data_IF_729642300797
#
_entry.id   IF_729642300797
#
_cell.length_a   1.000
_cell.length_b   1.000
_cell.length_c   1.000
_cell.angle_alpha   90.00
_cell.angle_beta   90.00
_cell.angle_gamma   90.00
#
_symmetry.space_group_name_H-M   'P 1'
#
loop_
_entity.id
_entity.type
_entity.pdbx_description
1 polymer ?
#
# COMPACT_ATOMS: atom_id res chain seq x y z
N UNK A 1 -13.95 24.62 32.45
CA UNK A 1 -12.28 25.16 32.80
C UNK A 1 -13.18 26.67 33.60
N UNK A 2 -13.90 27.28 33.42
CA UNK A 2 -13.89 28.46 33.73
C UNK A 2 -14.63 28.32 35.35
N UNK A 3 -15.17 27.60 35.51
CA UNK A 3 -15.60 27.35 37.18
C UNK A 3 -14.97 26.60 37.78
N UNK A 4 -14.27 26.25 37.31
CA UNK A 4 -12.94 25.74 38.17
C UNK A 4 -11.41 26.36 38.52
N UNK A 5 -11.29 27.63 37.82
CA UNK A 5 -10.22 28.71 37.93
C UNK A 5 -10.81 29.68 38.95
N UNK A 6 -12.13 30.04 38.63
CA UNK A 6 -12.71 31.13 39.79
C UNK A 6 -12.60 29.99 41.39
N UNK A 7 -12.95 28.69 41.46
CA UNK A 7 -13.30 27.72 42.63
C UNK A 7 -11.71 27.56 43.31
N UNK A 8 -10.65 27.41 42.57
CA UNK A 8 -9.14 27.47 43.02
C UNK A 8 -8.45 28.82 43.38
N UNK A 9 -9.21 30.08 43.01
CA UNK A 9 -8.62 30.97 43.25
C UNK A 9 -8.44 31.50 44.37
N UNK A 10 -7.27 31.97 45.31
CA UNK A 10 -7.22 32.18 46.45
C UNK A 10 -7.37 33.84 46.68
N UNK A 11 -8.82 33.98 47.34
CA UNK A 11 -8.89 35.43 47.24
C UNK A 11 -8.67 36.28 48.12
N UNK A 12 -7.63 35.66 48.76
CA UNK A 12 -6.65 36.38 50.00
C UNK A 12 -5.50 37.14 49.70
N UNK A 13 -5.31 36.64 48.32
CA UNK A 13 -3.70 36.69 47.64
C UNK A 13 -3.85 38.68 47.37
N UNK A 14 -4.45 39.21 46.90
CA UNK A 14 -4.66 40.25 46.07
C UNK A 14 -4.70 41.47 48.08
N UNK A 15 -5.35 40.88 48.68
CA UNK A 15 -5.39 41.20 50.47
C UNK A 15 -3.86 41.76 50.98
N UNK A 16 -3.33 40.82 50.23
CA UNK A 16 -1.92 40.65 51.24
C UNK A 16 -1.06 41.27 50.59
N UNK A 17 -1.17 41.88 49.24
CA UNK A 17 -0.48 42.51 48.67
C UNK A 17 0.20 43.95 49.00
N UNK A 18 1.19 44.28 49.58
CA UNK A 18 1.63 45.53 49.65
C UNK A 18 2.21 46.66 48.97
N UNK A 19 2.32 46.01 47.53
CA UNK A 19 3.17 46.68 46.58
C UNK A 19 1.87 46.74 45.45
N UNK A 20 1.87 47.95 44.86
CA UNK A 20 0.88 47.42 43.59
C UNK A 20 0.82 47.17 42.53
N UNK A 21 2.80 46.66 42.00
CA UNK A 21 2.65 45.63 41.22
C UNK A 21 2.91 43.99 42.14
N UNK A 22 2.32 44.00 43.01
CA UNK A 22 1.95 42.84 43.68
C UNK A 22 0.76 42.21 42.80
N UNK A 23 -0.13 43.27 42.91
CA UNK A 23 -1.77 42.96 42.44
C UNK A 23 -2.08 42.59 41.26
N UNK A 24 -2.85 41.23 41.32
CA UNK A 24 -2.97 40.57 40.56
C UNK A 24 -4.57 40.65 39.93
N UNK A 25 -4.63 41.31 38.41
CA UNK A 25 -5.46 41.31 37.51
C UNK A 25 -6.21 40.07 36.81
N UNK A 26 -6.73 39.38 38.07
CA UNK A 26 -7.31 38.44 37.60
C UNK A 26 -8.71 38.20 36.63
N UNK A 27 -9.43 38.95 36.66
CA UNK A 27 -10.28 39.07 36.33
C UNK A 27 -9.88 39.16 34.55
N UNK A 28 -9.17 40.33 34.21
CA UNK A 28 -8.84 40.68 32.76
C UNK A 28 -8.20 39.54 32.11
N UNK A 29 -7.56 38.81 33.02
CA UNK A 29 -5.82 37.85 32.72
C UNK A 29 -7.31 36.44 32.49
N UNK A 30 -8.04 36.40 32.89
CA UNK A 30 -8.82 35.24 32.98
C UNK A 30 -9.78 35.73 31.65
N UNK A 31 -9.98 36.75 31.54
CA UNK A 31 -11.05 37.47 30.21
C UNK A 31 -9.96 36.49 28.90
N UNK A 32 -9.33 37.19 29.34
CA UNK A 32 -8.21 37.56 27.72
C UNK A 32 -7.67 35.70 27.28
N UNK A 33 -7.48 35.00 28.46
CA UNK A 33 -7.03 33.43 28.32
C UNK A 33 -8.10 32.97 27.75
N UNK A 34 -9.75 32.87 28.00
CA UNK A 34 -10.51 32.46 27.77
C UNK A 34 -10.91 32.74 26.04
N UNK A 35 -11.18 34.16 26.18
CA UNK A 35 -10.73 34.28 24.67
C UNK A 35 -10.00 33.92 23.31
N UNK A 36 -9.31 33.73 23.77
CA UNK A 36 -8.05 32.79 22.85
C UNK A 36 -7.91 31.92 23.21
N UNK A 37 -8.31 30.86 23.87
CA UNK A 37 -8.71 29.37 23.99
C UNK A 37 -9.53 29.39 22.76
N UNK A 38 -10.86 30.31 22.79
CA UNK A 38 -11.79 29.75 21.62
C UNK A 38 -11.07 30.43 20.69
N UNK A 39 -10.36 31.25 19.96
CA UNK A 39 -10.16 31.77 18.89
C UNK A 39 -9.02 30.80 18.58
N UNK A 40 -8.16 30.68 19.19
CA UNK A 40 -7.14 29.24 19.01
C UNK A 40 -8.03 27.99 18.14
N UNK A 41 -9.15 27.86 19.03
CA UNK A 41 -10.02 26.70 18.39
C UNK A 41 -10.37 26.61 17.01
N UNK A 42 -10.73 28.00 17.13
CA UNK A 42 -11.33 28.03 15.84
C UNK A 42 -10.75 28.30 14.45
N UNK A 43 -9.52 28.88 14.70
CA UNK A 43 -8.34 29.18 13.67
C UNK A 43 -7.69 27.00 13.80
N UNK A 44 -8.00 26.55 14.48
CA UNK A 44 -7.50 25.04 14.51
C UNK A 44 -8.42 24.00 13.60
N UNK A 45 -9.75 24.31 13.52
CA UNK A 45 -11.07 24.12 13.35
C UNK A 45 -10.95 24.95 11.53
N UNK A 46 -10.72 25.99 11.68
CA UNK A 46 -10.78 26.44 10.52
C UNK A 46 -9.49 25.89 9.68
N UNK A 47 -8.65 25.98 10.21
CA UNK A 47 -7.53 25.16 9.66
C UNK A 47 -7.52 23.80 8.83
N UNK A 48 -8.48 22.75 9.66
CA UNK A 48 -8.43 21.63 9.77
C UNK A 48 -9.44 21.44 7.85
N UNK A 49 -10.35 22.71 8.16
CA UNK A 49 -11.36 22.64 7.07
C UNK A 49 -10.62 23.04 5.63
N UNK A 50 -9.87 23.65 5.86
CA UNK A 50 -9.17 24.30 4.73
C UNK A 50 -8.55 23.09 4.55
N UNK A 51 -7.38 22.25 5.45
CA UNK A 51 -6.37 21.26 4.68
C UNK A 51 -7.80 19.92 4.31
N UNK A 52 -8.70 19.60 4.44
CA UNK A 52 -9.87 19.03 4.40
C UNK A 52 -10.18 19.16 2.66
N UNK A 53 -10.51 20.53 2.70
CA UNK A 53 -11.30 21.11 1.43
C UNK A 53 -10.46 20.77 0.39
N UNK A 54 -9.10 21.00 0.65
CA UNK A 54 -7.81 21.31 -0.08
C UNK A 54 -7.16 19.78 -0.89
N UNK A 55 -7.60 18.39 -0.30
CA UNK A 55 -7.25 17.29 -0.40
C UNK A 55 -5.89 16.79 0.33
N UNK A 56 -5.51 18.18 1.12
CA UNK A 56 -4.19 17.94 1.84
C UNK A 56 -3.89 16.86 2.75
N UNK A 57 -5.72 17.02 3.96
CA UNK A 57 -5.13 16.29 5.03
C UNK A 57 -5.73 14.42 4.81
N UNK A 58 -6.49 14.43 3.50
CA UNK A 58 -6.98 13.48 3.52
C UNK A 58 -6.84 12.72 1.82
N UNK A 59 -5.97 12.11 2.16
CA UNK A 59 -5.35 11.51 0.26
C UNK A 59 -7.07 10.38 0.31
N UNK A 60 -8.10 10.90 -0.46
CA UNK A 60 -9.04 10.60 -1.19
C UNK A 60 -8.90 9.30 -1.77
N UNK A 61 -9.28 8.20 -1.52
CA UNK A 61 -8.70 7.20 -2.44
C UNK A 61 -9.27 7.38 -3.91
N UNK A 62 -8.65 6.79 -5.10
CA UNK A 62 -8.78 7.38 -6.58
C UNK A 62 -10.27 6.65 -6.40
N UNK A 63 -11.31 7.35 -7.32
CA UNK A 63 -12.60 6.66 -7.45
C UNK A 63 -12.26 5.11 -8.08
N UNK A 64 -13.60 4.44 -7.27
CA UNK A 64 -13.12 2.56 -7.91
C UNK A 64 -13.37 3.04 -9.88
N UNK A 65 -14.58 3.60 -10.44
CA UNK A 65 -14.06 3.69 -11.74
C UNK A 65 -12.82 4.21 -12.16
N UNK A 66 -12.15 5.36 -11.31
CA UNK A 66 -10.62 5.39 -12.16
C UNK A 66 -9.55 4.61 -11.98
N UNK A 67 -9.84 3.81 -10.69
CA UNK A 67 -9.06 1.86 -10.51
C UNK A 67 -9.57 1.15 -11.73
N UNK A 68 -10.86 1.05 -11.72
CA UNK A 68 -11.27 -0.06 -13.01
C UNK A 68 -10.70 0.46 -14.51
N UNK A 69 -10.29 1.52 -14.77
CA UNK A 69 -10.20 2.33 -15.97
C UNK A 69 -8.91 2.15 -15.84
N UNK A 70 -7.96 2.34 -15.23
CA UNK A 70 -6.53 2.11 -14.97
C UNK A 70 -6.47 0.45 -15.11
N UNK A 71 -6.82 -0.52 -14.78
CA UNK A 71 -6.63 -1.78 -14.87
C UNK A 71 -6.66 -2.09 -15.85
N UNK A 72 -8.22 -2.02 -16.48
CA UNK A 72 -8.89 -2.05 -17.85
C UNK A 72 -7.10 -1.85 -19.04
N UNK A 73 -6.89 -0.99 -18.99
CA UNK A 73 -6.09 -0.05 -20.01
C UNK A 73 -4.64 -0.96 -19.92
N UNK A 74 -4.36 -1.44 -18.60
CA UNK A 74 -3.02 -2.01 -18.65
C UNK A 74 -3.39 -3.28 -19.46
N UNK A 75 -4.52 -4.31 -18.80
CA UNK A 75 -5.32 -5.43 -19.28
C UNK A 75 -5.31 -5.03 -20.94
N UNK A 76 -5.59 -4.22 -21.62
CA UNK A 76 -5.92 -3.78 -22.70
C UNK A 76 -4.48 -3.55 -23.86
N UNK A 77 -3.71 -3.65 -23.26
CA UNK A 77 -2.00 -3.15 -23.58
C UNK A 77 -1.56 -4.66 -23.60
N UNK A 78 -1.65 -5.28 -22.40
CA UNK A 78 -1.26 -6.79 -22.57
C UNK A 78 -1.94 -7.72 -23.41
N UNK A 79 -3.49 -7.78 -23.30
CA UNK A 79 -4.54 -8.49 -24.99
C UNK A 79 -3.93 -7.89 -26.11
N UNK A 80 -3.20 -6.84 -26.26
CA UNK A 80 -2.90 -6.14 -27.25
C UNK A 80 -1.60 -6.97 -27.97
N UNK A 81 -1.02 -6.90 -27.00
CA UNK A 81 0.77 -7.73 -27.01
C UNK A 81 0.27 -9.68 -27.16
N UNK A 82 -1.00 -9.71 -26.47
CA UNK A 82 -0.76 -11.37 -26.71
C UNK A 82 -1.40 -12.01 -27.79
N UNK A 83 -2.75 -10.94 -28.40
CA UNK A 83 -3.14 -10.89 -29.95
C UNK A 83 -1.91 -11.09 -30.59
N UNK A 84 -0.98 -9.96 -30.92
CA UNK A 84 0.13 -9.91 -31.78
C UNK A 84 1.14 -11.71 -31.63
N UNK A 85 1.28 -11.81 -30.59
CA UNK A 85 2.32 -13.16 -29.80
C UNK A 85 0.98 -14.46 -30.85
N UNK A 86 -0.14 -14.34 -30.41
CA UNK A 86 -0.94 -15.40 -31.18
C UNK A 86 -1.07 -15.34 -32.76
N UNK A 87 -0.87 -14.23 -33.48
CA UNK A 87 -0.92 -14.47 -34.81
C UNK A 87 0.41 -14.78 -35.14
N UNK A 88 1.45 -14.10 -35.00
CA UNK A 88 2.82 -14.37 -34.98
C UNK A 88 2.84 -16.35 -34.35
N UNK A 89 2.85 -16.79 -33.55
CA UNK A 89 2.51 -17.90 -33.46
C UNK A 89 2.03 -19.23 -34.60
N UNK A 90 0.60 -18.35 -34.76
CA UNK A 90 -0.24 -19.16 -36.24
C UNK A 90 0.73 -18.65 -37.40
N UNK A 91 1.10 -18.20 -37.84
CA UNK A 91 2.43 -17.74 -38.66
C UNK A 91 3.29 -19.32 -38.70
N UNK A 92 3.88 -19.02 -37.95
CA UNK A 92 4.80 -19.76 -37.77
C UNK A 92 4.70 -20.99 -37.56
N UNK A 93 3.08 -21.73 -37.01
CA UNK A 93 2.89 -23.13 -37.24
C UNK A 93 1.89 -23.25 -38.16
N UNK A 94 1.66 -22.64 -39.62
CA UNK A 94 1.41 -22.01 -40.53
C UNK A 94 2.12 -23.00 -41.73
N UNK A 95 3.43 -22.60 -41.68
CA UNK A 95 4.72 -22.50 -42.69
C UNK A 95 4.92 -23.82 -42.29
N UNK A 96 5.94 -24.52 -43.13
CA UNK A 96 6.40 -25.83 -43.05
C UNK A 96 7.79 -25.82 -42.43
N UNK A 97 8.15 -24.36 -43.10
CA UNK A 97 9.86 -24.47 -42.48
C UNK A 97 9.82 -23.98 -41.25
N UNK A 98 9.41 -23.11 -40.19
CA UNK A 98 9.22 -22.48 -39.51
C UNK A 98 8.83 -23.62 -38.26
N UNK A 99 7.78 -24.12 -38.36
CA UNK A 99 7.44 -25.20 -37.78
C UNK A 99 8.13 -26.40 -37.43
N UNK A 100 8.66 -26.49 -38.68
CA UNK A 100 10.58 -27.98 -38.51
C UNK A 100 11.10 -27.67 -37.66
N UNK A 101 11.34 -26.36 -37.93
CA UNK A 101 12.74 -25.82 -36.73
C UNK A 101 11.87 -25.67 -35.49
N UNK A 102 10.93 -25.17 -34.58
CA UNK A 102 10.37 -25.23 -34.06
C UNK A 102 10.28 -26.78 -33.26
N UNK A 103 10.02 -27.58 -33.72
CA UNK A 103 10.35 -29.31 -33.39
C UNK A 103 11.12 -29.68 -33.38
N UNK A 104 12.28 -29.31 -34.35
CA UNK A 104 13.64 -29.69 -34.00
C UNK A 104 13.91 -28.92 -32.79
N UNK A 105 14.03 -27.79 -32.48
CA UNK A 105 14.23 -27.50 -31.21
C UNK A 105 14.14 -27.51 -29.97
N UNK A 106 12.86 -28.13 -29.81
CA UNK A 106 11.86 -28.58 -28.62
C UNK A 106 12.40 -30.12 -28.70
N UNK A 107 12.80 -30.70 -30.15
CA UNK A 107 13.05 -32.11 -29.46
C UNK A 107 14.54 -32.22 -29.00
N UNK A 108 15.51 -31.11 -29.66
CA UNK A 108 16.50 -30.95 -29.09
C UNK A 108 16.99 -30.48 -27.58
N UNK A 109 16.03 -29.73 -27.22
CA UNK A 109 16.16 -29.34 -26.20
C UNK A 109 15.78 -30.22 -24.92
N UNK A 110 14.56 -31.25 -25.11
CA UNK A 110 14.31 -32.48 -24.56
C UNK A 110 15.31 -33.72 -24.81
N UNK A 111 16.58 -33.81 -25.32
CA UNK A 111 17.22 -34.50 -25.65
C UNK A 111 18.57 -33.96 -24.56
N UNK A 112 18.82 -32.60 -24.87
CA UNK A 112 19.53 -32.24 -23.61
C UNK A 112 19.97 -32.24 -22.41
N UNK A 113 18.00 -31.51 -22.19
CA UNK A 113 17.45 -31.75 -20.39
C UNK A 113 17.27 -33.81 -20.13
N UNK A 114 16.81 -34.42 -21.41
CA UNK A 114 17.24 -35.65 -20.54
C UNK A 114 18.76 -36.17 -20.31
N UNK A 115 19.95 -35.98 -20.88
CA UNK A 115 20.90 -35.59 -20.49
C UNK A 115 21.45 -34.97 -19.33
N UNK A 116 20.96 -33.65 -19.18
CA UNK A 116 21.21 -32.96 -17.72
C UNK A 116 20.80 -33.82 -16.63
N UNK A 117 19.71 -34.03 -16.68
CA UNK A 117 18.73 -34.73 -15.84
C UNK A 117 19.09 -36.27 -15.47
N UNK A 118 20.07 -37.10 -16.33
CA UNK A 118 20.67 -38.30 -16.23
C UNK A 118 22.75 -38.25 -15.71
N UNK A 119 23.46 -36.85 -15.63
CA UNK A 119 24.41 -36.25 -15.08
C UNK A 119 23.75 -37.09 -13.62
N UNK A 120 24.48 -37.88 -12.73
CA UNK A 120 24.53 -37.93 -11.04
C UNK A 120 24.51 -36.88 -10.70
N UNK A 121 25.24 -36.17 -10.77
CA UNK A 121 25.61 -34.82 -9.71
C UNK A 121 24.18 -34.22 -9.58
N UNK A 122 23.39 -33.95 -10.92
CA UNK A 122 21.87 -33.43 -10.92
C UNK A 122 20.92 -33.98 -10.65
N UNK A 123 20.84 -35.67 -10.77
CA UNK A 123 20.41 -36.70 -10.06
C UNK A 123 20.36 -36.88 -8.36
N UNK A 124 21.57 -36.84 -7.96
CA UNK A 124 21.75 -36.42 -6.51
C UNK A 124 21.34 -35.11 -5.78
N UNK A 125 21.32 -34.18 -6.83
CA UNK A 125 21.02 -32.79 -6.12
C UNK A 125 19.44 -32.60 -5.76
N UNK A 126 18.96 -33.52 -6.99
CA UNK A 126 17.49 -33.15 -6.96
C UNK A 126 16.72 -34.25 -6.18
N UNK A 127 17.28 -35.04 -6.25
CA UNK A 127 16.89 -36.34 -4.89
C UNK A 127 16.95 -36.01 -3.34
N UNK A 128 18.24 -34.97 -3.16
CA UNK A 128 18.49 -34.41 -2.03
C UNK A 128 17.47 -33.60 -1.72
N UNK A 129 16.92 -32.12 -3.01
CA UNK A 129 16.06 -31.24 -2.39
C UNK A 129 14.64 -31.83 -2.01
N UNK A 130 14.00 -32.60 -3.25
CA UNK A 130 13.17 -33.23 -2.91
C UNK A 130 12.78 -34.33 -1.66
N UNK A 131 14.13 -34.88 -1.27
CA UNK A 131 13.69 -35.56 0.21
C UNK A 131 13.56 -34.20 1.52
N UNK A 132 13.93 -33.13 1.23
CA UNK A 132 13.83 -31.88 1.83
C UNK A 132 13.07 -30.77 1.71
N UNK A 133 12.21 -30.99 0.62
CA UNK A 133 10.85 -30.41 0.26
C UNK A 133 9.72 -30.88 0.96
N UNK A 134 9.37 -29.61 1.81
CA UNK A 134 7.92 -29.33 2.37
C UNK A 134 6.80 -29.46 1.70
N UNK A 135 6.24 -30.42 0.70
CA UNK A 135 4.77 -30.11 -0.18
C UNK A 135 4.24 -29.71 0.54
N UNK A 136 3.34 -29.50 1.54
CA UNK A 136 2.76 -28.85 2.23
C UNK A 136 2.56 -27.24 2.23
N UNK A 137 4.04 -26.71 2.42
CA UNK A 137 4.32 -25.30 2.85
C UNK A 137 4.61 -25.14 1.45
N UNK A 138 5.05 -25.75 0.13
CA UNK A 138 5.28 -25.53 -1.01
C UNK A 138 3.50 -25.06 -1.57
N UNK A 139 2.90 -25.61 -1.49
CA UNK A 139 1.43 -25.80 -1.80
C UNK A 139 0.64 -24.18 -1.33
N UNK A 140 0.87 -24.51 -0.15
CA UNK A 140 0.77 -23.00 0.77
C UNK A 140 0.96 -22.15 0.14
N UNK A 141 2.42 -21.71 -0.08
CA UNK A 141 3.06 -20.95 -0.98
C UNK A 141 2.80 -20.18 -2.19
N UNK A 142 2.57 -21.50 -3.10
CA UNK A 142 1.87 -21.01 -4.06
C UNK A 142 0.23 -20.65 -4.21
N UNK A 143 -0.43 -20.96 -3.07
CA UNK A 143 -1.65 -20.53 -2.54
C UNK A 143 -1.63 -19.00 -2.75
N UNK A 144 -1.08 -18.92 -1.69
CA UNK A 144 -0.44 -17.10 -1.36
C UNK A 144 0.27 -16.41 -2.43
N UNK A 145 0.65 -16.99 -3.14
CA UNK A 145 0.94 -16.43 -4.18
C UNK A 145 0.21 -15.75 -5.11
N UNK A 146 -0.83 -16.95 -5.65
CA UNK A 146 -2.25 -16.83 -6.45
C UNK A 146 -2.98 -15.70 -5.95
N UNK A 147 -3.14 -15.80 -4.61
CA UNK A 147 -3.87 -14.45 -4.40
C UNK A 147 -3.37 -13.32 -3.88
N UNK A 148 -2.18 -12.85 -3.94
CA UNK A 148 -1.23 -11.97 -3.83
C UNK A 148 -1.50 -11.41 -5.69
N UNK A 149 -1.32 -12.18 -6.20
CA UNK A 149 -1.07 -11.85 -7.96
C UNK A 149 -2.86 -11.85 -8.78
N UNK A 150 -4.15 -12.33 -8.09
CA UNK A 150 -5.16 -12.55 -8.21
C UNK A 150 -5.83 -11.55 -7.49
N UNK A 151 -5.37 -11.48 -6.03
CA UNK A 151 -6.43 -10.83 -4.86
C UNK A 151 -7.26 -11.99 -4.35
N UNK A 152 -7.50 -11.87 -2.97
CA UNK A 152 -8.34 -13.06 -2.98
C UNK A 152 -9.51 -13.72 -3.26
N UNK A 153 -9.69 -14.36 -3.53
CA UNK A 153 -11.03 -14.90 -4.18
C UNK A 153 -12.18 -14.62 -3.04
N UNK A 154 -13.26 -13.90 -3.09
CA UNK A 154 -14.43 -14.01 -2.60
C UNK A 154 -15.03 -15.08 -2.18
#
# INVERSE_FOLDING_TARGET
ADVASVATYEHQRNARATTYSAVENFFWTRYLVSHLAVCLTDAAIGLLIWASATNRAFVLPPSPALVIESQTRVLEKSLAKFRSLGAVRNVVMREAGFRAKVGEYWRKEGEVMHEVLEERDVVQAVNEVLAKMDVDGVTKGADEFVEQVLGPAA
#
